data_IF_231291394926
#
_entry.id   IF_231291394926
#
_cell.length_a   1.000
_cell.length_b   1.000
_cell.length_c   1.000
_cell.angle_alpha   90.00
_cell.angle_beta   90.00
_cell.angle_gamma   90.00
#
_symmetry.space_group_name_H-M   'P 1'
#
loop_
_entity.id
_entity.type
_entity.pdbx_description
1 polymer ?
#
# COMPACT_ATOMS: atom_id res chain seq x y z
N UNK A 1 -25.60 -8.59 13.78
CA UNK A 1 -24.70 -8.83 12.42
C UNK A 1 -23.15 -7.67 12.60
N UNK A 2 -22.16 -8.75 13.60
CA UNK A 2 -21.22 -7.69 13.72
C UNK A 2 -19.44 -8.65 14.25
N UNK A 3 -20.20 -10.07 14.01
CA UNK A 3 -18.86 -11.39 14.41
C UNK A 3 -18.66 -11.87 13.68
N UNK A 4 -19.30 -11.48 11.99
CA UNK A 4 -18.15 -12.21 10.83
C UNK A 4 -17.17 -11.67 10.37
N UNK A 5 -16.92 -10.35 10.61
CA UNK A 5 -15.83 -9.74 10.81
C UNK A 5 -14.30 -9.77 11.21
N UNK A 6 -14.84 -10.07 12.27
CA UNK A 6 -13.89 -10.04 13.28
C UNK A 6 -13.07 -12.19 13.24
N UNK A 7 -13.94 -12.69 13.00
CA UNK A 7 -13.61 -14.14 12.57
C UNK A 7 -12.02 -14.41 11.54
N UNK A 8 -12.88 -13.43 10.36
CA UNK A 8 -11.73 -13.66 9.26
C UNK A 8 -10.69 -12.99 9.28
N UNK A 9 -10.51 -12.07 10.70
CA UNK A 9 -9.21 -11.23 11.11
C UNK A 9 -8.36 -12.14 12.08
N UNK A 10 -9.10 -13.13 12.47
CA UNK A 10 -7.68 -14.30 13.75
C UNK A 10 -7.71 -15.68 12.70
N UNK A 11 -8.49 -15.87 11.59
CA UNK A 11 -7.97 -17.07 10.86
C UNK A 11 -7.46 -16.87 9.70
N UNK A 12 -6.86 -15.52 9.32
CA UNK A 12 -5.92 -14.75 8.61
C UNK A 12 -4.43 -14.69 9.38
N UNK A 13 -4.30 -14.52 10.71
CA UNK A 13 -3.51 -14.16 11.36
C UNK A 13 -2.86 -16.01 12.16
N UNK A 14 -3.78 -17.07 12.58
CA UNK A 14 -3.48 -18.19 12.78
C UNK A 14 -2.61 -18.98 12.42
N UNK A 15 -2.09 -18.57 11.16
CA UNK A 15 -1.22 -19.71 10.25
C UNK A 15 0.00 -19.13 9.77
N UNK A 16 0.69 -17.80 10.50
CA UNK A 16 1.61 -16.87 10.32
C UNK A 16 2.59 -17.62 11.25
N UNK A 17 3.59 -19.07 10.91
CA UNK A 17 4.39 -19.13 11.40
C UNK A 17 5.47 -20.25 10.38
N UNK A 18 6.69 -19.17 9.49
CA UNK A 18 7.61 -19.54 8.56
C UNK A 18 6.72 -19.28 6.67
N UNK A 19 6.20 -18.26 7.11
CA UNK A 19 6.35 -17.99 5.34
C UNK A 19 7.57 -16.54 4.82
N UNK A 20 8.42 -17.66 4.35
CA UNK A 20 9.69 -16.56 3.99
C UNK A 20 8.72 -15.53 3.14
N UNK A 21 8.49 -14.43 3.60
CA UNK A 21 8.03 -13.09 2.35
C UNK A 21 8.95 -12.79 0.99
N UNK A 22 9.52 -13.78 0.15
CA UNK A 22 10.17 -13.05 -0.89
C UNK A 22 9.63 -11.67 -1.32
N UNK A 23 9.99 -10.95 -0.62
CA UNK A 23 9.70 -9.51 -1.30
C UNK A 23 10.85 -9.25 -2.60
N UNK A 24 9.48 -8.40 -3.52
CA UNK A 24 10.26 -7.85 -4.75
C UNK A 24 11.54 -6.50 -4.06
N UNK A 25 12.67 -6.22 -5.28
CA UNK A 25 13.56 -5.52 -4.94
C UNK A 25 12.73 -4.24 -4.84
N UNK A 26 11.50 -4.19 -5.35
CA UNK A 26 10.73 -2.86 -5.26
C UNK A 26 9.92 -2.37 -4.10
N UNK A 27 9.21 -3.89 -3.52
CA UNK A 27 9.17 -4.01 -1.95
C UNK A 27 9.89 -2.92 -1.26
N UNK A 28 10.86 -4.01 -1.28
CA UNK A 28 12.36 -3.69 -0.38
C UNK A 28 12.91 -1.88 -0.31
N UNK A 29 12.65 -1.57 -1.93
CA UNK A 29 12.93 0.07 -1.96
C UNK A 29 11.92 0.71 -1.27
N UNK A 30 10.41 0.39 -1.80
CA UNK A 30 9.54 0.96 -1.12
C UNK A 30 9.71 0.83 0.30
N UNK A 31 9.74 -0.04 1.14
CA UNK A 31 10.18 -0.16 2.49
C UNK A 31 11.02 0.50 3.13
N UNK A 32 12.07 0.52 2.33
CA UNK A 32 12.76 1.45 2.75
C UNK A 32 12.84 2.95 2.62
N UNK A 33 12.37 3.41 1.87
CA UNK A 33 11.61 4.85 1.70
C UNK A 33 10.38 5.53 2.56
N UNK A 34 9.85 4.30 3.13
CA UNK A 34 8.65 4.74 4.22
C UNK A 34 9.32 4.17 5.50
N UNK A 35 10.60 3.45 5.61
CA UNK A 35 11.10 3.50 6.93
C UNK A 35 11.64 4.69 7.13
N UNK A 36 12.67 5.51 6.41
CA UNK A 36 13.24 6.33 6.33
C UNK A 36 12.19 7.40 6.51
N UNK A 37 11.51 7.93 5.63
CA UNK A 37 10.41 8.53 6.53
C UNK A 37 9.89 8.65 7.76
N UNK A 38 10.10 7.40 8.25
CA UNK A 38 9.68 7.40 9.60
C UNK A 38 10.18 8.05 10.74
N UNK A 39 11.85 7.42 10.01
CA UNK A 39 12.67 8.23 11.19
C UNK A 39 13.71 8.77 10.91
N UNK A 40 13.59 9.82 9.82
CA UNK A 40 13.71 11.00 9.45
C UNK A 40 12.45 11.98 10.10
N UNK A 41 11.58 12.17 10.03
CA UNK A 41 10.63 12.79 9.84
C UNK A 41 9.42 12.35 11.12
N UNK A 42 8.34 11.12 11.05
CA UNK A 42 7.96 10.96 12.32
C UNK A 42 8.49 10.82 13.67
N UNK A 43 9.50 10.03 13.37
CA UNK A 43 9.83 9.79 14.85
C UNK A 43 10.19 10.94 15.90
N UNK A 44 11.69 11.88 14.96
CA UNK A 44 11.79 12.98 15.85
C UNK A 44 10.79 14.00 16.10
N UNK A 45 9.49 14.47 14.55
CA UNK A 45 8.43 15.06 15.46
C UNK A 45 7.47 14.75 16.72
N UNK A 46 7.04 13.40 16.54
CA UNK A 46 6.55 12.71 17.53
C UNK A 46 7.50 12.66 19.11
N UNK A 47 8.93 12.79 19.20
CA UNK A 47 9.50 13.09 20.03
C UNK A 47 9.84 14.85 21.14
N UNK A 48 9.09 15.87 19.67
CA UNK A 48 9.11 16.89 20.36
C UNK A 48 7.32 16.81 21.23
N UNK A 49 6.68 16.14 21.35
CA UNK A 49 5.65 15.33 21.98
C UNK A 49 4.87 14.62 22.44
N UNK A 50 6.45 14.52 23.60
CA UNK A 50 6.03 12.95 24.71
C UNK A 50 5.03 13.08 25.51
N UNK A 51 4.40 13.91 26.16
CA UNK A 51 3.48 13.50 26.46
C UNK A 51 1.73 13.26 26.61
N UNK A 52 1.32 12.89 27.09
CA UNK A 52 -0.15 12.28 27.30
C UNK A 52 -0.93 13.21 26.21
N UNK A 53 -0.38 14.54 26.56
CA UNK A 53 -1.77 15.31 25.55
C UNK A 53 -1.59 15.37 23.90
N UNK A 54 -2.62 15.49 23.13
CA UNK A 54 -2.90 15.19 22.32
C UNK A 54 -2.06 16.18 21.08
N UNK A 55 -1.22 15.56 19.93
CA UNK A 55 -0.35 16.31 18.89
C UNK A 55 -1.12 17.31 18.97
N UNK A 56 -0.79 18.16 18.24
CA UNK A 56 -1.84 19.78 17.49
C UNK A 56 -2.07 19.24 16.41
N UNK A 57 -3.39 19.50 16.17
CA UNK A 57 -3.72 18.86 14.93
C UNK A 57 -3.41 19.79 13.63
N UNK A 58 -3.14 20.69 13.52
CA UNK A 58 -1.62 21.20 12.50
C UNK A 58 -0.75 20.81 12.56
N UNK A 59 0.00 19.77 13.22
CA UNK A 59 1.64 19.48 13.47
C UNK A 59 1.08 18.13 12.51
N UNK A 60 -0.12 17.49 12.61
CA UNK A 60 -0.84 16.40 11.95
C UNK A 60 -1.12 16.28 10.73
N UNK A 61 -1.50 17.29 10.50
CA UNK A 61 -2.10 17.90 9.38
C UNK A 61 -0.70 18.04 8.31
N UNK A 62 0.46 18.81 8.91
CA UNK A 62 1.93 18.93 8.26
C UNK A 62 2.26 17.05 7.38
N UNK A 63 2.51 16.78 8.95
CA UNK A 63 2.71 15.21 8.96
C UNK A 63 2.15 13.96 7.89
N UNK A 64 0.59 14.76 7.99
CA UNK A 64 -0.06 14.02 6.91
C UNK A 64 0.21 14.38 5.28
N UNK A 65 0.51 15.42 5.33
CA UNK A 65 0.44 16.42 3.61
C UNK A 65 2.13 15.65 3.54
N UNK A 66 3.46 15.53 4.22
CA UNK A 66 4.30 15.40 3.90
C UNK A 66 4.23 13.73 3.62
N UNK A 67 3.63 12.61 4.03
CA UNK A 67 3.37 11.27 4.42
C UNK A 67 2.27 10.94 3.11
N UNK A 68 1.84 11.71 2.11
CA UNK A 68 0.74 11.77 1.44
C UNK A 68 1.39 11.20 0.49
N UNK A 69 2.34 11.45 -0.55
CA UNK A 69 3.23 10.94 -1.84
C UNK A 69 3.73 9.17 -0.90
N UNK A 70 4.88 9.05 -0.43
CA UNK A 70 5.03 7.82 0.37
C UNK A 70 4.29 6.80 0.41
N UNK A 71 3.10 7.42 1.25
CA UNK A 71 1.33 6.11 1.60
C UNK A 71 1.01 5.74 0.23
N UNK A 72 0.93 6.58 -0.75
CA UNK A 72 0.36 6.72 -2.35
C UNK A 72 0.91 5.60 -2.86
N UNK A 73 2.00 5.64 -2.83
CA UNK A 73 3.41 4.72 -3.48
C UNK A 73 2.84 3.48 -2.87
N UNK A 74 3.19 3.34 -1.35
CA UNK A 74 2.56 2.20 -0.58
C UNK A 74 1.77 1.37 -0.94
N UNK A 75 0.43 1.94 -0.96
CA UNK A 75 -0.74 1.22 -1.33
C UNK A 75 -0.94 0.96 -2.55
N UNK A 76 -0.83 1.70 -3.64
CA UNK A 76 -0.75 1.38 -4.73
C UNK A 76 -0.37 -0.19 -5.57
N UNK A 77 1.20 -0.01 -4.69
CA UNK A 77 2.20 -1.41 -4.74
C UNK A 77 1.64 -2.63 -4.29
N UNK A 78 1.51 -2.18 -3.19
CA UNK A 78 0.50 -3.70 -2.12
C UNK A 78 -0.54 -4.06 -2.72
N UNK A 79 -1.90 -3.01 -3.13
CA UNK A 79 -2.90 -3.52 -4.04
C UNK A 79 -2.75 -4.15 -4.89
N UNK A 80 -1.70 -3.83 -5.85
CA UNK A 80 -1.59 -4.22 -7.38
C UNK A 80 -0.45 -5.61 -7.22
N UNK A 81 0.21 -5.91 -6.26
CA UNK A 81 1.28 -6.95 -6.05
C UNK A 81 -0.02 -7.89 -5.61
N UNK A 82 -0.25 -7.54 -4.73
CA UNK A 82 -1.45 -8.55 -4.14
C UNK A 82 -2.50 -9.76 -5.54
N UNK A 83 -3.08 -8.03 -6.05
CA UNK A 83 -4.02 -8.91 -6.94
C UNK A 83 -3.35 -9.95 -7.78
N UNK A 84 -2.10 -9.52 -8.30
CA UNK A 84 -1.03 -10.40 -9.18
C UNK A 84 -1.08 -11.40 -8.30
N UNK A 85 -0.17 -11.86 -7.55
CA UNK A 85 0.15 -13.08 -6.24
C UNK A 85 -1.39 -14.16 -6.65
N UNK A 86 -2.77 -13.55 -6.24
CA UNK A 86 -4.04 -13.93 -6.02
C UNK A 86 -4.26 -14.60 -8.08
N UNK A 87 -3.91 -13.93 -8.59
CA UNK A 87 -4.31 -13.79 -10.21
C UNK A 87 -3.53 -15.29 -10.70
N UNK A 88 -2.38 -15.23 -9.97
CA UNK A 88 -1.34 -16.23 -10.51
C UNK A 88 -1.83 -17.31 -9.34
N UNK A 89 -2.12 -17.02 -8.43
CA UNK A 89 -2.73 -18.58 -7.89
C UNK A 89 -3.89 -19.61 -8.43
N UNK A 90 -4.75 -18.53 -8.61
CA UNK A 90 -5.92 -18.97 -9.26
C UNK A 90 -5.87 -19.52 -10.57
N UNK A 91 -4.35 -18.93 -11.14
CA UNK A 91 -4.41 -19.24 -12.70
C UNK A 91 -3.34 -20.89 -12.21
N UNK A 92 -2.34 -21.46 -11.42
CA UNK A 92 -1.90 -22.26 -11.38
C UNK A 92 -2.93 -23.64 -10.69
N UNK A 93 -4.23 -23.37 -10.36
CA UNK A 93 -4.80 -23.97 -9.81
C UNK A 93 -6.18 -24.48 -10.91
N UNK A 94 -5.97 -24.24 -11.99
CA UNK A 94 -6.72 -23.70 -13.47
C UNK A 94 -8.28 -23.79 -13.02
N UNK A 95 -9.03 -24.35 -13.42
CA UNK A 95 -10.78 -24.30 -13.32
C UNK A 95 -11.27 -24.22 -11.95
N UNK A 96 -10.71 -25.05 -11.09
CA UNK A 96 -10.93 -24.97 -9.55
C UNK A 96 -10.59 -23.81 -8.88
N UNK A 97 -9.73 -23.15 -9.00
CA UNK A 97 -9.39 -21.59 -8.28
C UNK A 97 -10.19 -20.37 -9.07
N UNK A 98 -11.46 -20.68 -9.79
CA UNK A 98 -12.57 -20.10 -9.92
C UNK A 98 -13.56 -20.74 -8.93
N UNK A 99 -13.82 -21.96 -8.61
CA UNK A 99 -14.88 -22.54 -7.79
C UNK A 99 -14.61 -22.17 -6.44
N UNK A 100 -15.78 -22.67 -5.92
CA UNK A 100 -15.81 -22.48 -4.41
C UNK A 100 -15.50 -23.34 -3.33
N UNK A 101 -14.92 -24.23 -4.34
CA UNK A 101 -14.15 -25.56 -3.13
C UNK A 101 -12.97 -24.66 -2.91
N UNK A 102 -12.08 -24.08 -3.32
CA UNK A 102 -11.16 -23.06 -3.14
C UNK A 102 -10.99 -22.27 -2.27
N UNK A 103 -10.59 -22.14 -1.40
CA UNK A 103 -11.00 -20.28 -0.95
C UNK A 103 -10.31 -18.92 -1.76
N UNK A 104 -9.95 -19.64 -2.65
CA UNK A 104 -8.99 -18.38 -3.73
C UNK A 104 -10.35 -17.77 -4.32
N UNK A 105 -11.38 -17.85 -4.53
CA UNK A 105 -12.25 -16.94 -5.08
C UNK A 105 -12.66 -16.08 -3.81
N UNK A 106 -13.17 -16.57 -2.73
CA UNK A 106 -13.25 -15.69 -1.69
C UNK A 106 -12.33 -14.42 -1.40
N UNK A 107 -11.13 -15.22 -1.66
CA UNK A 107 -9.56 -14.24 -0.90
C UNK A 107 -9.58 -13.01 -2.78
N UNK A 108 -10.25 -13.68 -3.48
CA UNK A 108 -10.14 -12.45 -4.62
C UNK A 108 -11.28 -11.24 -4.59
N UNK A 109 -12.43 -11.87 -4.20
CA UNK A 109 -13.44 -11.21 -4.02
C UNK A 109 -13.39 -9.89 -2.44
N UNK A 110 -12.66 -10.46 -1.72
CA UNK A 110 -12.22 -9.71 -0.26
C UNK A 110 -11.14 -8.66 -0.66
N UNK A 111 -10.31 -8.88 -1.50
CA UNK A 111 -8.89 -7.97 -1.73
C UNK A 111 -9.19 -6.97 -2.89
N UNK A 112 -10.23 -7.16 -3.80
CA UNK A 112 -11.47 -5.98 -4.53
C UNK A 112 -11.49 -5.14 -3.89
N UNK A 113 -11.92 -5.31 -2.27
CA UNK A 113 -12.37 -3.81 -1.49
C UNK A 113 -10.77 -2.70 -1.01
N UNK A 114 -9.84 -3.51 -1.16
CA UNK A 114 -8.25 -2.46 -1.20
C UNK A 114 -8.26 -1.49 -2.04
N UNK A 115 -9.27 -1.78 -3.12
CA UNK A 115 -9.13 -0.95 -4.49
C UNK A 115 -10.11 0.41 -4.69
N UNK A 116 -10.81 0.64 -3.06
CA UNK A 116 -11.89 0.98 -2.93
C UNK A 116 -11.65 2.06 -1.91
N UNK A 117 -11.42 0.99 -0.48
CA UNK A 117 -11.67 1.29 0.88
C UNK A 117 -10.42 2.66 1.20
N UNK A 118 -9.36 2.47 0.39
CA UNK A 118 -8.07 3.64 1.03
C UNK A 118 -8.66 4.86 -0.60
N UNK A 119 -8.97 4.51 -1.23
CA UNK A 119 -9.25 5.50 -2.36
C UNK A 119 -8.85 5.04 -3.54
N UNK A 120 -9.61 5.18 -5.07
CA UNK A 120 -9.51 4.43 -5.90
C UNK A 120 -8.18 4.66 -6.36
N UNK A 121 -7.55 3.56 -6.95
CA UNK A 121 -6.25 3.52 -7.66
C UNK A 121 -5.96 4.61 -8.68
N UNK A 122 -6.71 5.06 -9.82
CA UNK A 122 -6.82 6.41 -9.97
C UNK A 122 -6.92 7.90 -9.36
N UNK A 123 -7.44 7.89 -7.72
CA UNK A 123 -6.98 9.00 -7.41
C UNK A 123 -6.02 9.15 -6.55
N UNK A 124 -5.15 7.74 -6.18
CA UNK A 124 -3.95 7.42 -5.78
C UNK A 124 -2.82 8.29 -7.22
N UNK A 125 -3.06 6.98 -8.04
CA UNK A 125 -1.89 7.41 -9.12
C UNK A 125 -1.99 9.32 -9.24
N UNK A 126 -3.28 9.89 -9.49
CA UNK A 126 -3.45 11.47 -9.72
C UNK A 126 -2.17 12.12 -8.62
N UNK A 127 -1.99 11.97 -7.54
CA UNK A 127 -1.64 11.83 -6.08
C UNK A 127 -0.38 12.24 -6.53
N UNK A 128 0.04 10.48 -7.06
CA UNK A 128 1.51 10.45 -7.85
C UNK A 128 2.29 11.24 -8.83
N UNK A 129 1.19 11.64 -9.83
CA UNK A 129 1.38 12.10 -10.96
C UNK A 129 1.23 13.47 -10.88
N UNK A 130 0.58 13.73 -10.14
CA UNK A 130 1.11 15.77 -9.22
C UNK A 130 2.63 15.47 -8.65
N UNK A 131 2.65 14.87 -8.00
CA UNK A 131 4.15 14.70 -7.09
C UNK A 131 5.55 14.66 -8.23
N UNK A 132 5.52 13.62 -9.01
CA UNK A 132 6.10 13.29 -10.17
C UNK A 132 6.00 14.72 -10.98
N UNK A 133 5.39 15.36 -11.42
CA UNK A 133 5.30 16.77 -12.15
C UNK A 133 5.85 17.61 -11.33
N UNK A 134 5.80 17.77 -10.05
CA UNK A 134 6.84 19.13 -9.55
C UNK A 134 8.30 19.23 -10.18
N UNK A 135 8.36 20.28 -10.53
CA UNK A 135 9.92 20.66 -11.02
C UNK A 135 11.01 20.17 -10.15
N UNK A 136 10.75 19.95 -8.90
CA UNK A 136 11.65 19.44 -7.97
C UNK A 136 12.04 17.85 -7.96
N UNK A 137 11.19 17.17 -8.69
CA UNK A 137 11.35 15.61 -9.18
C UNK A 137 11.21 15.27 -9.97
N UNK A 138 11.33 16.09 -11.35
CA UNK A 138 11.68 15.70 -12.68
C UNK A 138 13.08 15.54 -12.83
N UNK A 139 12.75 13.77 -13.33
CA UNK A 139 14.40 13.40 -13.84
C UNK A 139 14.34 13.95 -15.42
N UNK A 140 15.19 14.82 -15.59
CA UNK A 140 15.45 15.55 -16.96
C UNK A 140 15.65 14.14 -18.03
N UNK A 141 15.95 12.96 -17.70
CA UNK A 141 16.26 11.66 -18.81
C UNK A 141 15.06 11.02 -18.65
N UNK A 142 13.77 10.61 -18.07
CA UNK A 142 12.88 10.26 -17.95
C UNK A 142 12.18 10.99 -19.11
N UNK A 143 12.28 12.10 -19.39
CA UNK A 143 11.58 13.25 -20.37
C UNK A 143 11.53 13.34 -21.61
N UNK A 144 13.39 12.92 -21.77
CA UNK A 144 13.85 12.43 -23.10
C UNK A 144 12.87 11.38 -23.84
N UNK A 145 11.77 10.35 -23.11
CA UNK A 145 11.84 8.97 -23.42
C UNK A 145 9.93 9.32 -23.91
N UNK A 146 9.60 10.65 -23.47
CA UNK A 146 8.36 11.14 -23.73
C UNK A 146 7.97 11.43 -25.25
N UNK A 147 7.14 10.68 -26.41
CA UNK A 147 6.61 10.81 -27.47
C UNK A 147 6.01 12.68 -27.17
N UNK A 148 6.76 13.30 -27.98
CA UNK A 148 5.67 14.60 -28.06
C UNK A 148 5.35 14.23 -29.10
N UNK A 149 3.78 14.67 -29.01
CA UNK A 149 3.16 14.83 -30.51
C UNK A 149 2.28 16.30 -30.50
#
# INVERSE_FOLDING_TARGET
MGRVVLGYFTLVCGYGRDVEYHDSATAVELAGRARQFTDEVVIPTGREYPGPEPVPRSTVDDLREEARTPVSVCEVFAANTTRKAIDLAIRCTGGSGLSEYLPLSDVCKSVRAFRVVDGADEVQKRVLAGDASDEANLNPEELESIPTY
#
